data_IF_768563227585
#
_entry.id   IF_768563227585
#
_cell.length_a   1.000
_cell.length_b   1.000
_cell.length_c   1.000
_cell.angle_alpha   90.00
_cell.angle_beta   90.00
_cell.angle_gamma   90.00
#
_symmetry.space_group_name_H-M   'P 1'
#
loop_
_entity.id
_entity.type
_entity.pdbx_description
1 polymer ?
#
# COMPACT_ATOMS: atom_id res chain seq x y z
N UNK A 1 -23.50 15.20 -4.87
CA UNK A 1 -22.16 15.77 -5.99
C UNK A 1 -21.87 13.46 -6.01
N UNK A 2 -21.55 12.90 -7.21
CA UNK A 2 -20.74 11.83 -6.99
C UNK A 2 -19.16 12.00 -6.55
N UNK A 3 -18.44 11.26 -5.59
CA UNK A 3 -17.65 11.48 -5.67
C UNK A 3 -17.04 10.29 -6.65
N UNK A 4 -15.84 10.69 -7.85
CA UNK A 4 -15.39 9.83 -8.41
C UNK A 4 -14.65 8.41 -8.13
N UNK A 5 -15.23 7.70 -9.01
CA UNK A 5 -14.78 5.86 -8.27
C UNK A 5 -13.64 6.02 -8.57
N UNK A 6 -12.74 5.79 -7.68
CA UNK A 6 -11.62 5.69 -7.49
C UNK A 6 -11.28 4.01 -6.64
N UNK A 7 -10.37 3.39 -7.41
CA UNK A 7 -9.94 1.92 -6.95
C UNK A 7 -8.66 2.00 -6.08
N UNK A 8 -7.86 3.48 -5.36
CA UNK A 8 -7.36 3.38 -4.19
C UNK A 8 -7.30 4.54 -3.32
N UNK A 9 -7.17 4.12 -2.00
CA UNK A 9 -7.78 5.42 -0.64
C UNK A 9 -6.28 5.59 -1.01
N UNK A 10 -5.09 6.93 -0.79
CA UNK A 10 -4.61 7.56 -0.23
C UNK A 10 -4.89 7.80 1.71
N UNK A 11 -3.68 7.14 2.19
CA UNK A 11 -3.25 6.95 3.42
C UNK A 11 -1.80 7.17 3.55
N UNK A 12 -2.28 8.47 5.02
CA UNK A 12 -0.75 9.45 5.72
C UNK A 12 0.07 8.40 6.50
N UNK A 13 1.18 8.16 5.65
CA UNK A 13 2.21 7.34 6.87
C UNK A 13 2.42 8.25 8.12
N UNK A 14 2.36 7.87 9.00
CA UNK A 14 2.79 8.15 10.36
C UNK A 14 4.25 7.93 10.75
N UNK A 15 4.10 6.54 9.96
CA UNK A 15 6.10 5.89 10.76
C UNK A 15 5.71 4.25 10.10
N UNK A 16 7.19 4.15 10.55
CA UNK A 16 7.74 2.95 9.89
C UNK A 16 7.69 1.50 11.18
N UNK A 17 7.24 0.30 11.58
CA UNK A 17 7.22 -0.06 12.05
C UNK A 17 8.29 -1.33 11.87
N UNK A 18 8.31 -2.13 12.89
CA UNK A 18 9.81 -3.43 12.28
C UNK A 18 9.20 -3.94 11.60
N UNK A 19 9.89 -4.19 10.31
CA UNK A 19 9.99 -4.57 9.09
C UNK A 19 9.37 -6.75 9.29
N UNK A 20 8.55 -6.74 8.76
CA UNK A 20 8.59 -8.50 9.11
C UNK A 20 9.00 -9.49 8.09
N UNK A 21 8.59 -10.83 8.05
CA UNK A 21 8.62 -11.82 6.89
C UNK A 21 7.65 -12.63 6.96
N UNK A 22 6.57 -13.09 5.89
CA UNK A 22 6.23 -14.20 5.63
C UNK A 22 6.69 -15.27 5.95
N UNK A 23 5.79 -16.59 6.06
CA UNK A 23 6.10 -18.25 5.87
C UNK A 23 6.69 -18.52 4.83
N UNK A 24 6.53 -17.72 3.76
CA UNK A 24 7.17 -18.25 2.39
C UNK A 24 8.29 -17.39 2.02
N UNK A 25 8.66 -16.47 2.89
CA UNK A 25 10.03 -15.79 2.60
C UNK A 25 9.81 -14.36 2.42
N UNK A 26 8.53 -14.08 2.19
CA UNK A 26 8.72 -12.56 1.48
C UNK A 26 8.61 -11.70 2.30
N UNK A 27 9.78 -10.76 2.49
CA UNK A 27 10.07 -9.68 3.17
C UNK A 27 8.31 -8.72 3.66
N UNK A 28 8.16 -8.76 4.81
CA UNK A 28 6.88 -7.39 4.52
C UNK A 28 6.99 -5.96 5.45
N UNK A 29 7.06 -4.92 4.75
CA UNK A 29 6.95 -3.63 4.80
C UNK A 29 6.00 -2.87 5.85
N UNK A 30 6.02 -2.71 7.25
CA UNK A 30 4.82 -2.38 8.00
C UNK A 30 4.89 -1.18 8.35
N UNK A 31 3.64 -0.47 8.08
CA UNK A 31 3.57 1.24 8.09
C UNK A 31 2.74 1.18 9.34
N UNK A 32 2.83 2.20 10.30
CA UNK A 32 1.54 2.99 10.70
C UNK A 32 1.22 3.54 9.74
N UNK A 33 -0.40 3.74 9.58
CA UNK A 33 -1.05 4.37 7.90
C UNK A 33 -2.04 5.28 8.73
N UNK A 34 -2.80 6.05 8.38
CA UNK A 34 -4.29 6.72 8.52
C UNK A 34 -4.65 7.18 7.59
N UNK A 35 -6.17 6.60 7.91
CA UNK A 35 -7.34 6.86 6.62
C UNK A 35 -8.60 7.35 7.45
N UNK A 36 -8.93 9.05 7.00
CA UNK A 36 -10.07 9.65 7.00
C UNK A 36 -10.19 9.62 8.53
N UNK A 37 -8.52 9.69 9.30
CA UNK A 37 -8.60 9.80 10.83
C UNK A 37 -8.67 8.42 11.38
N UNK A 38 -8.53 7.56 11.62
CA UNK A 38 -8.27 6.35 11.36
C UNK A 38 -6.68 5.39 11.27
N UNK A 39 -6.47 5.08 12.32
CA UNK A 39 -4.85 4.57 12.35
C UNK A 39 -4.95 2.73 11.94
N UNK A 40 -4.54 2.33 10.83
CA UNK A 40 -3.90 1.11 10.83
C UNK A 40 -2.83 0.91 10.43
N UNK A 41 -2.33 -0.35 10.62
CA UNK A 41 -1.17 -0.83 10.71
C UNK A 41 -1.60 -1.44 9.26
N UNK A 42 -0.38 -1.36 7.91
CA UNK A 42 -0.28 -1.82 6.69
C UNK A 42 0.89 -2.21 6.76
N UNK A 43 0.17 -3.63 6.64
CA UNK A 43 1.48 -4.63 6.24
C UNK A 43 1.57 -5.18 4.17
N UNK A 44 2.68 -4.14 3.87
CA UNK A 44 2.80 -4.98 2.35
C UNK A 44 3.94 -5.31 2.19
N UNK A 45 3.16 -7.32 1.26
CA UNK A 45 3.87 -7.87 1.25
C UNK A 45 4.69 -8.15 -0.22
N UNK A 46 6.36 -7.60 0.14
CA UNK A 46 7.33 -8.12 -1.46
C UNK A 46 6.87 -9.28 -2.16
N UNK A 47 7.47 -9.31 -3.34
CA UNK A 47 7.78 -10.01 -4.19
C UNK A 47 8.70 -11.39 -3.74
N UNK A 48 8.75 -12.70 -4.52
CA UNK A 48 9.78 -13.50 -3.82
C UNK A 48 11.37 -12.84 -3.75
N UNK A 49 12.11 -13.07 -3.13
CA UNK A 49 13.59 -12.62 -2.99
C UNK A 49 13.84 -11.45 -3.16
N UNK A 50 12.83 -10.48 -2.80
CA UNK A 50 12.65 -8.90 -2.55
C UNK A 50 13.25 -8.70 -1.44
N UNK A 51 14.09 -8.01 -0.88
CA UNK A 51 14.06 -7.33 0.64
C UNK A 51 13.42 -6.21 0.91
N UNK A 52 13.18 -5.75 1.77
CA UNK A 52 12.32 -4.35 2.34
C UNK A 52 12.91 -3.12 1.61
N UNK A 53 14.00 -2.89 1.71
CA UNK A 53 14.66 -1.91 1.00
C UNK A 53 13.94 -1.65 -0.64
N UNK A 54 14.59 -2.91 -1.09
CA UNK A 54 14.12 -3.26 -2.57
C UNK A 54 12.39 -2.78 -2.58
N UNK A 55 11.71 -3.60 -1.90
CA UNK A 55 10.09 -3.39 -2.17
C UNK A 55 9.60 -1.69 -1.80
N UNK A 56 10.04 -0.87 -0.69
CA UNK A 56 10.49 0.47 -0.84
C UNK A 56 10.66 1.47 -2.05
N UNK A 57 12.06 0.70 -2.50
CA UNK A 57 12.26 2.13 -3.43
C UNK A 57 11.39 1.06 -4.54
N UNK A 58 10.54 0.07 -5.04
CA UNK A 58 9.92 0.08 -6.04
C UNK A 58 8.57 0.98 -5.48
N UNK A 59 7.93 1.05 -4.34
CA UNK A 59 6.58 1.94 -4.03
C UNK A 59 6.53 3.20 -4.56
N UNK A 60 8.31 3.16 -4.36
CA UNK A 60 8.30 5.10 -4.53
C UNK A 60 8.43 5.35 -6.05
N UNK A 61 9.30 4.29 -6.70
CA UNK A 61 9.24 4.21 -8.49
C UNK A 61 8.56 4.14 -8.70
N UNK A 62 7.16 3.71 -8.64
CA UNK A 62 5.52 3.85 -8.61
C UNK A 62 5.03 4.65 -8.56
N UNK A 63 5.43 5.43 -8.18
CA UNK A 63 4.92 6.67 -7.24
C UNK A 63 3.86 6.19 -6.49
N UNK A 64 3.76 5.27 -6.04
CA UNK A 64 2.75 4.30 -4.64
C UNK A 64 3.04 4.77 -3.57
N UNK A 65 4.28 5.20 -3.19
CA UNK A 65 4.69 5.49 -1.54
C UNK A 65 5.18 7.10 -2.11
N UNK A 66 4.28 8.26 -1.86
CA UNK A 66 4.88 9.52 -1.84
C UNK A 66 5.17 10.42 -1.26
N UNK A 67 5.81 11.32 -1.21
CA UNK A 67 6.00 12.25 -0.41
C UNK A 67 5.44 13.74 -0.99
N UNK A 68 4.72 14.46 -0.17
CA UNK A 68 3.67 15.64 -0.49
C UNK A 68 3.92 16.63 0.72
N UNK A 69 4.88 17.60 0.51
CA UNK A 69 5.37 18.67 1.80
C UNK A 69 5.99 17.93 2.56
N UNK A 70 5.82 17.90 3.69
CA UNK A 70 6.42 16.78 4.83
C UNK A 70 5.92 15.53 5.34
N UNK A 71 4.98 15.60 4.45
CA UNK A 71 3.77 14.40 4.95
C UNK A 71 4.57 13.02 3.85
N UNK A 72 4.43 11.75 4.17
CA UNK A 72 4.10 10.62 3.06
C UNK A 72 3.01 9.87 2.99
N UNK A 73 2.79 10.03 1.91
CA UNK A 73 1.56 9.05 1.54
C UNK A 73 1.75 7.42 0.79
N UNK A 74 0.36 6.82 1.09
CA UNK A 74 0.48 5.45 0.00
C UNK A 74 -0.79 5.42 -0.41
N UNK A 75 -0.84 5.29 -1.19
CA UNK A 75 -2.15 4.65 -2.43
C UNK A 75 -2.43 3.12 -2.00
N UNK A 76 -3.78 3.00 -1.37
CA UNK A 76 -3.85 1.37 -1.15
C UNK A 76 -5.31 1.00 -1.79
N UNK A 77 -5.04 0.07 -2.61
CA UNK A 77 -6.65 -0.96 -3.05
C UNK A 77 -7.36 -0.52 -2.31
N UNK A 78 -8.51 -0.05 -2.73
CA UNK A 78 -9.91 -0.13 -1.99
C UNK A 78 -10.29 -1.63 -1.39
N UNK A 79 -10.16 -2.52 -2.06
CA UNK A 79 -10.36 -4.16 -1.44
C UNK A 79 -9.54 -3.93 -0.78
N UNK A 80 -8.25 -3.77 -0.24
CA UNK A 80 -7.33 -4.36 0.88
C UNK A 80 -8.13 -3.35 2.20
N UNK A 81 -8.42 -2.55 2.18
CA UNK A 81 -9.03 -1.50 3.05
C UNK A 81 -10.37 -2.68 3.58
N UNK A 82 -11.25 -2.95 2.16
CA UNK A 82 -12.48 -3.71 2.83
C UNK A 82 -12.25 -4.96 3.53
N UNK A 83 -10.88 -5.65 3.43
CA UNK A 83 -10.39 -6.77 3.80
C UNK A 83 -9.67 -6.54 4.94
N UNK A 84 -9.75 -5.40 5.81
CA UNK A 84 -9.13 -5.01 7.06
C UNK A 84 -9.34 -5.62 8.21
N UNK A 85 -8.77 -6.20 9.21
CA UNK A 85 -9.11 -7.12 9.83
C UNK A 85 -8.18 -6.40 11.37
N UNK A 86 -9.07 -6.36 12.30
CA UNK A 86 -7.91 -6.06 13.62
C UNK A 86 -7.42 -4.39 13.75
N UNK A 87 -7.53 -3.54 12.90
CA UNK A 87 -7.15 -2.46 12.30
C UNK A 87 -5.44 -2.51 11.46
N UNK A 88 -5.79 -3.68 11.07
CA UNK A 88 -4.65 -4.12 9.89
C UNK A 88 -4.97 -4.47 8.54
N UNK A 89 -4.53 -3.82 7.83
CA UNK A 89 -4.25 -4.16 5.88
C UNK A 89 -3.50 -4.88 5.49
N UNK A 90 -3.73 -6.01 4.77
CA UNK A 90 -2.84 -6.96 4.04
C UNK A 90 -2.98 -6.44 2.85
N UNK A 91 -1.98 -6.05 1.89
CA UNK A 91 -1.71 -5.70 0.76
C UNK A 91 -0.21 -6.67 0.05
N UNK A 92 -0.68 -7.56 -1.04
CA UNK A 92 0.30 -8.04 -1.45
C UNK A 92 0.74 -7.02 -2.95
N UNK A 93 2.41 -6.95 -3.21
CA UNK A 93 2.63 -6.16 -4.43
C UNK A 93 1.96 -6.89 -5.49
N UNK A 94 1.45 -7.93 -5.93
CA UNK A 94 0.56 -8.31 -7.20
C UNK A 94 -0.61 -7.62 -6.94
N UNK A 95 -1.62 -6.88 -6.00
CA UNK A 95 -2.33 -6.51 -5.60
C UNK A 95 -2.17 -4.70 -6.56
N UNK A 96 -0.97 -4.21 -6.57
CA UNK A 96 -0.63 -3.19 -7.20
C UNK A 96 -0.33 -3.12 -8.63
N UNK A 97 -0.25 -4.40 -9.16
CA UNK A 97 0.10 -4.69 -10.68
C UNK A 97 -1.58 -5.06 -11.14
N UNK A 98 -2.48 -5.08 -10.31
CA UNK A 98 -3.44 -5.38 -10.75
C UNK A 98 -4.63 -3.78 -10.87
N UNK A 99 -4.22 -3.02 -10.13
CA UNK A 99 -4.41 -1.65 -10.19
C UNK A 99 -3.48 -1.10 -11.55
N UNK A 100 -2.18 -1.29 -11.60
CA UNK A 100 -2.16 -0.84 -12.91
C UNK A 100 -2.59 -1.21 -13.94
N UNK A 101 -3.33 -2.41 -14.10
CA UNK A 101 -4.14 -2.99 -15.30
C UNK A 101 -5.50 -2.39 -15.55
N UNK A 102 -5.73 -2.58 -14.04
CA UNK A 102 -7.13 -1.87 -14.17
C UNK A 102 -7.11 -0.61 -14.82
N UNK A 103 -5.88 0.60 -14.50
CA UNK A 103 -6.00 1.86 -15.03
C UNK A 103 -5.14 1.52 -16.28
N UNK A 104 -4.96 0.89 -17.54
CA UNK A 104 -4.63 0.83 -18.72
C UNK A 104 -6.21 0.30 -18.97
N UNK A 105 -7.42 -0.28 -18.55
CA UNK A 105 -8.17 -0.99 -19.48
C UNK A 105 -9.48 0.54 -19.26
N UNK A 106 -8.78 1.36 -18.22
CA UNK A 106 -9.98 2.81 -18.00
C UNK A 106 -9.88 4.31 -18.14
N UNK A 107 -8.92 3.73 -19.40
CA UNK A 107 -8.38 5.08 -20.10
C UNK A 107 -8.54 4.63 -21.66
N UNK A 108 -9.09 3.43 -22.26
CA UNK A 108 -9.38 3.10 -23.46
C UNK A 108 -10.74 3.61 -23.97
#
# INVERSE_FOLDING_TARGET
MSVPFSFTTKARVKGMLRPGQTSDGRAVLRLSVSINDDDYVLNVVGRQGQGVEGLMNELVRLKLLVKDGNDWFIEIPTWSIAKAKNGTIWVHFDDYERLKGSRMMASA
#
